data_IF_002048020613
#
_entry.id   IF_002048020613
#
_cell.length_a   1.000
_cell.length_b   1.000
_cell.length_c   1.000
_cell.angle_alpha   90.00
_cell.angle_beta   90.00
_cell.angle_gamma   90.00
#
_symmetry.space_group_name_H-M   'P 1'
#
loop_
_entity.id
_entity.type
_entity.pdbx_description
1 polymer ?
#
# COMPACT_ATOMS: atom_id res chain seq x y z
N UNK A 1 -4.60 4.36 24.79
CA UNK A 1 -4.80 4.08 24.11
C UNK A 1 -4.97 3.27 23.82
N UNK A 2 -5.45 3.21 23.44
CA UNK A 2 -5.55 2.37 22.74
C UNK A 2 -5.84 1.49 21.84
N UNK A 3 -6.49 2.19 21.61
CA UNK A 3 -6.55 1.51 20.50
C UNK A 3 -6.70 1.09 20.00
N UNK A 4 -6.60 1.83 19.31
CA UNK A 4 -6.43 0.80 18.67
C UNK A 4 -6.47 0.35 18.32
N UNK A 5 -6.41 0.78 18.59
CA UNK A 5 -7.03 -0.07 17.93
C UNK A 5 -6.80 -0.85 17.32
N UNK A 6 -6.93 -1.78 17.79
CA UNK A 6 -6.71 -2.61 17.12
C UNK A 6 -8.10 -2.82 15.95
N UNK A 7 -8.04 -2.22 15.20
CA UNK A 7 -9.44 -2.78 14.42
C UNK A 7 -9.45 -4.31 13.51
N UNK A 8 -9.96 -5.02 13.24
CA UNK A 8 -10.03 -6.00 12.50
C UNK A 8 -9.79 -5.61 10.83
N UNK A 9 -8.36 -6.19 10.08
CA UNK A 9 -8.29 -5.43 9.03
C UNK A 9 -7.10 -4.11 9.20
N UNK A 10 -7.42 -3.60 10.22
CA UNK A 10 -6.23 -2.86 10.74
C UNK A 10 -6.18 -1.57 9.25
N UNK A 11 -7.34 -0.96 9.34
CA UNK A 11 -7.27 0.04 7.82
C UNK A 11 -6.78 1.34 7.94
N UNK A 12 -6.46 1.81 7.25
CA UNK A 12 -5.36 3.40 6.92
C UNK A 12 -6.25 4.77 6.42
N UNK A 13 -6.20 5.65 6.51
CA UNK A 13 -7.17 6.62 5.38
C UNK A 13 -6.16 6.89 4.62
N UNK A 14 -5.80 7.50 3.82
CA UNK A 14 -4.16 7.72 2.57
C UNK A 14 -3.46 9.01 3.18
N UNK A 15 -4.74 9.65 4.10
CA UNK A 15 -3.35 10.78 4.66
C UNK A 15 -2.78 10.03 5.28
N UNK A 16 -3.14 9.35 6.18
CA UNK A 16 -2.29 8.48 7.36
C UNK A 16 -1.42 8.01 6.71
N UNK A 17 -1.71 7.20 5.70
CA UNK A 17 -0.79 6.34 4.59
C UNK A 17 -0.05 7.29 4.34
N UNK A 18 0.18 8.43 3.91
CA UNK A 18 1.24 8.79 2.90
C UNK A 18 2.05 9.26 4.25
N UNK A 19 1.60 9.81 5.97
CA UNK A 19 2.48 10.43 6.75
C UNK A 19 3.17 9.45 7.31
N UNK A 20 3.13 8.25 7.06
CA UNK A 20 3.53 6.84 7.84
C UNK A 20 4.72 6.76 7.07
N UNK A 21 5.52 6.64 5.71
CA UNK A 21 6.99 7.04 5.61
C UNK A 21 7.45 8.05 5.92
N UNK A 22 6.70 8.94 6.23
CA UNK A 22 7.86 10.04 6.83
C UNK A 22 7.72 11.18 7.85
N UNK A 23 7.06 9.98 9.34
CA UNK A 23 6.71 10.65 10.19
C UNK A 23 7.24 9.14 11.16
N UNK A 24 6.51 8.90 12.29
CA UNK A 24 7.43 8.10 13.49
C UNK A 24 7.49 6.74 12.95
N UNK A 25 6.45 6.48 11.54
CA UNK A 25 6.76 5.25 10.94
C UNK A 25 7.85 5.00 10.07
N UNK A 26 8.73 5.73 9.80
CA UNK A 26 9.38 6.46 8.56
C UNK A 26 10.42 4.85 8.08
N UNK A 27 10.31 3.82 9.00
CA UNK A 27 10.63 2.60 7.84
C UNK A 27 9.52 1.61 7.35
N UNK A 28 7.70 2.46 7.76
CA UNK A 28 6.74 2.03 6.98
C UNK A 28 7.13 1.73 5.01
N UNK A 29 6.71 1.09 4.29
CA UNK A 29 6.36 1.03 3.21
C UNK A 29 5.19 0.63 2.27
N UNK A 30 5.22 1.72 1.08
CA UNK A 30 3.51 1.92 0.98
C UNK A 30 3.76 0.86 -0.15
N UNK A 31 3.25 -0.58 -0.06
CA UNK A 31 2.81 -1.63 -1.22
C UNK A 31 1.95 -1.71 -2.24
N UNK A 32 1.88 -1.51 -3.38
CA UNK A 32 1.11 -1.17 -4.17
C UNK A 32 1.13 -3.01 -4.79
N UNK A 33 -0.41 -3.34 -4.30
CA UNK A 33 -0.76 -4.99 -4.87
C UNK A 33 -1.50 -4.78 -6.00
N UNK A 34 -1.56 -4.22 -7.14
CA UNK A 34 -2.39 -3.89 -8.16
C UNK A 34 -1.46 -4.28 -9.44
N UNK A 35 -2.58 -4.52 -9.96
CA UNK A 35 -1.77 -5.31 -11.53
C UNK A 35 -0.95 -4.33 -12.07
N UNK A 36 0.42 -4.97 -12.95
CA UNK A 36 1.31 -4.03 -13.79
C UNK A 36 0.88 -2.74 -14.58
N UNK A 37 -0.27 -3.16 -15.34
CA UNK A 37 -0.96 -1.95 -16.12
C UNK A 37 -0.90 -0.92 -15.22
N UNK A 38 -2.13 -1.28 -14.05
CA UNK A 38 -2.63 -0.11 -13.22
C UNK A 38 -1.30 0.50 -12.54
N UNK A 39 -0.36 0.14 -12.07
CA UNK A 39 0.67 0.28 -11.75
C UNK A 39 2.13 1.52 -12.89
N UNK A 40 1.77 0.88 -13.58
CA UNK A 40 2.58 1.73 -14.90
C UNK A 40 1.26 2.89 -15.45
N UNK A 41 -0.04 3.24 -15.54
CA UNK A 41 -0.46 4.20 -15.68
C UNK A 41 0.12 4.99 -14.57
N UNK A 42 0.37 4.80 -13.27
CA UNK A 42 0.45 5.67 -12.39
C UNK A 42 -0.19 5.18 -10.99
N UNK A 43 0.85 5.70 -9.99
CA UNK A 43 1.15 4.78 -8.46
C UNK A 43 1.54 5.96 -7.82
N UNK A 44 1.40 6.18 -6.33
CA UNK A 44 1.99 6.42 -5.28
C UNK A 44 3.11 6.38 -4.86
N UNK A 45 3.63 8.20 -4.84
CA UNK A 45 5.34 8.36 -5.14
C UNK A 45 5.66 7.62 -3.55
N UNK A 46 7.03 7.08 -4.30
CA UNK A 46 7.61 6.38 -3.22
C UNK A 46 7.15 4.55 -2.87
N UNK A 47 6.40 4.40 -3.98
CA UNK A 47 5.64 2.72 -3.36
C UNK A 47 6.31 1.82 -3.89
N UNK A 48 6.26 0.63 -3.51
CA UNK A 48 6.51 -0.58 -3.94
C UNK A 48 6.00 -1.46 -4.10
N UNK A 49 6.37 -2.56 -5.77
CA UNK A 49 5.04 -3.18 -6.40
C UNK A 49 5.18 -3.98 -6.17
N UNK A 50 4.44 -4.93 -6.36
CA UNK A 50 4.00 -6.52 -5.84
C UNK A 50 2.85 -6.87 -6.15
N UNK A 51 2.65 -7.54 -7.21
CA UNK A 51 0.76 -7.57 -7.74
C UNK A 51 0.12 -9.06 -6.57
N UNK A 52 -1.03 -9.09 -6.52
CA UNK A 52 -1.36 -9.92 -5.03
C UNK A 52 -1.12 -11.11 -5.79
N UNK A 53 -1.36 -11.50 -6.71
CA UNK A 53 -1.38 -13.22 -7.35
C UNK A 53 0.23 -13.15 -6.81
N UNK A 54 1.14 -12.81 -7.06
CA UNK A 54 2.34 -12.79 -6.55
C UNK A 54 2.87 -13.41 -5.42
N UNK A 55 1.75 -12.56 -4.80
CA UNK A 55 1.55 -12.41 -2.28
C UNK A 55 1.33 -14.13 -2.39
N UNK A 56 -0.21 -14.14 -3.32
CA UNK A 56 -0.46 -15.13 -2.71
C UNK A 56 0.23 -16.67 -3.17
N UNK A 57 1.02 -16.44 -4.31
CA UNK A 57 1.72 -17.59 -5.00
C UNK A 57 3.03 -17.82 -3.88
N UNK A 58 3.63 -16.76 -3.11
CA UNK A 58 4.46 -17.08 -2.13
C UNK A 58 5.89 -16.43 -2.48
N UNK A 59 5.69 -15.43 -3.78
CA UNK A 59 6.50 -15.21 -3.87
C UNK A 59 7.31 -13.83 -2.85
N UNK A 60 8.42 -13.95 -2.72
CA UNK A 60 9.68 -12.76 -2.04
C UNK A 60 8.86 -11.17 -1.97
N UNK A 61 8.87 -10.57 -0.81
CA UNK A 61 8.35 -9.15 -1.08
C UNK A 61 10.18 -8.51 -1.74
N UNK A 62 9.80 -7.36 -2.41
CA UNK A 62 10.95 -6.79 -3.25
C UNK A 62 11.91 -6.21 -2.07
N UNK A 63 13.14 -6.42 -1.87
CA UNK A 63 14.24 -5.29 -1.36
C UNK A 63 13.38 -4.70 -0.29
N UNK A 64 13.20 -3.36 -1.48
CA UNK A 64 12.75 -2.19 -0.84
C UNK A 64 11.85 -2.55 0.24
N UNK A 65 11.16 -3.33 0.36
CA UNK A 65 9.79 -3.77 1.33
C UNK A 65 9.96 -4.75 2.85
N UNK A 66 11.26 -5.78 2.18
CA UNK A 66 11.68 -6.03 3.15
C UNK A 66 12.19 -5.72 5.13
N UNK A 67 11.22 -6.89 5.44
CA UNK A 67 11.33 -6.16 6.77
C UNK A 67 11.14 -4.59 7.57
N UNK A 68 9.97 -4.08 6.92
CA UNK A 68 9.47 -2.77 6.83
C UNK A 68 7.69 -3.13 6.93
N UNK A 69 7.37 -2.67 7.49
CA UNK A 69 5.66 -2.59 7.90
C UNK A 69 5.22 -2.45 7.07
N UNK A 70 4.23 -3.11 6.21
CA UNK A 70 3.71 -2.74 4.69
C UNK A 70 2.18 -1.95 4.89
N UNK A 71 2.14 -0.86 4.14
CA UNK A 71 1.07 -0.31 4.50
C UNK A 71 0.49 -0.36 3.18
N UNK A 72 -0.61 -1.12 2.65
CA UNK A 72 -0.96 -2.38 1.57
C UNK A 72 -2.04 -0.78 1.10
N UNK A 73 -2.04 -1.03 -1.10
CA UNK A 73 -2.82 0.03 -1.23
C UNK A 73 -3.49 -0.97 -2.44
N UNK A 74 -4.52 -0.39 -3.24
CA UNK A 74 -4.87 -1.38 -4.62
C UNK A 74 -5.70 -0.02 -5.09
N UNK A 75 -6.74 -0.45 -5.88
CA UNK A 75 -7.02 0.61 -6.41
C UNK A 75 -8.52 1.04 -5.61
N UNK A 76 -9.23 -0.09 -4.81
CA UNK A 76 -10.22 0.63 -4.36
C UNK A 76 -10.58 0.29 -2.92
N UNK A 77 -9.67 -0.91 -2.38
CA UNK A 77 -9.29 -1.03 -1.10
C UNK A 77 -9.64 -2.79 -0.80
N UNK A 78 -10.17 -3.56 -1.87
CA UNK A 78 -10.12 -4.86 -1.88
C UNK A 78 -9.48 -5.78 -2.30
N UNK A 79 -8.64 -5.49 -2.87
CA UNK A 79 -7.45 -6.42 -3.22
C UNK A 79 -6.23 -6.07 -1.89
N UNK A 80 -6.35 -5.11 -1.41
CA UNK A 80 -5.09 -4.55 -0.41
C UNK A 80 -6.03 -5.48 0.71
N UNK A 81 -6.79 -5.06 1.12
CA UNK A 81 -7.22 -5.80 2.62
C UNK A 81 -7.14 -7.00 2.87
N UNK A 82 -7.57 -7.89 1.60
CA UNK A 82 -6.74 -9.68 1.39
C UNK A 82 -5.44 -9.58 1.68
N UNK A 83 -4.74 -8.72 0.94
CA UNK A 83 -2.86 -8.85 0.79
C UNK A 83 -2.83 -8.31 2.20
N UNK A 84 -3.06 -7.64 2.83
CA UNK A 84 -2.86 -7.33 4.29
C UNK A 84 -2.98 -8.30 5.68
N UNK A 85 -4.44 -9.01 5.33
CA UNK A 85 -4.46 -10.30 5.49
C UNK A 85 -2.93 -10.96 5.58
N UNK A 86 -3.42 -11.22 4.59
CA UNK A 86 -2.20 -12.62 4.06
C UNK A 86 -0.81 -12.20 4.80
N UNK A 87 -0.65 -11.04 4.37
CA UNK A 87 0.71 -10.56 4.92
C UNK A 87 0.75 -10.95 6.87
N UNK A 88 -0.26 -10.21 7.28
CA UNK A 88 -0.28 -10.06 9.08
C UNK A 88 -0.45 -12.04 9.34
N UNK A 89 -0.97 -12.37 8.47
CA UNK A 89 -1.19 -14.04 8.82
C UNK A 89 0.71 -15.14 8.55
N UNK A 90 1.58 -13.86 7.86
CA UNK A 90 2.93 -14.41 7.97
C UNK A 90 3.53 -13.31 8.78
N UNK A 91 3.37 -12.56 9.89
CA UNK A 91 3.72 -11.60 10.98
C UNK A 91 4.25 -10.64 10.66
N UNK A 92 3.91 -10.19 9.40
CA UNK A 92 3.93 -8.78 9.46
C UNK A 92 3.04 -7.86 9.95
N UNK A 93 3.30 -6.40 10.37
CA UNK A 93 2.74 -5.46 11.30
C UNK A 93 1.81 -5.07 9.75
N UNK A 94 1.10 -5.13 8.88
CA UNK A 94 0.66 -5.00 7.74
C UNK A 94 -1.03 -3.99 8.14
N UNK A 95 -1.43 -2.75 7.25
CA UNK A 95 -2.40 -2.15 7.33
C UNK A 95 -2.61 -2.04 6.01
N UNK A 96 -3.86 -1.93 5.76
CA UNK A 96 -4.34 -1.27 4.17
C UNK A 96 -4.84 0.17 4.06
N UNK A 97 -4.86 0.71 3.03
CA UNK A 97 -5.48 1.71 3.07
C UNK A 97 -7.01 1.81 2.54
N UNK A 98 -7.74 2.76 2.98
CA UNK A 98 -8.95 2.62 2.92
C UNK A 98 -9.47 3.13 1.48
N UNK A 99 -10.35 2.99 0.49
CA UNK A 99 -10.00 3.58 -0.50
C UNK A 99 -9.35 4.00 -1.55
N UNK A 100 -8.15 3.12 -1.28
CA UNK A 100 -7.00 2.94 -2.14
C UNK A 100 -6.73 4.14 -3.08
N UNK A 101 -6.04 3.70 -4.51
CA UNK A 101 -5.73 4.65 -4.84
C UNK A 101 -6.90 5.51 -5.65
N UNK A 102 -8.09 5.42 -5.83
CA UNK A 102 -9.12 6.22 -5.94
C UNK A 102 -8.95 7.23 -4.40
N UNK A 103 -8.77 7.09 -3.53
CA UNK A 103 -9.10 8.02 -2.86
C UNK A 103 -7.36 8.63 -2.20
N UNK A 104 -6.35 7.84 -2.49
CA UNK A 104 -5.27 9.05 -2.88
C UNK A 104 -5.73 9.73 -3.90
N UNK A 105 -5.52 9.72 -4.87
CA UNK A 105 -5.91 10.78 -6.05
C UNK A 105 -7.17 11.40 -5.97
N UNK A 106 -8.35 11.52 -5.29
CA UNK A 106 -9.15 11.98 -4.92
C UNK A 106 -8.50 12.98 -3.80
N UNK A 107 -8.01 12.72 -2.79
CA UNK A 107 -7.15 13.79 -2.40
C UNK A 107 -6.05 14.32 -2.43
N UNK A 108 -5.50 14.42 -3.65
CA UNK A 108 -4.86 15.24 -4.31
C UNK A 108 -3.52 14.61 -3.61
N UNK A 109 -2.87 13.68 -3.26
CA UNK A 109 -1.60 12.69 -3.08
C UNK A 109 -1.17 13.17 -4.50
N UNK A 110 0.58 12.60 -4.44
CA UNK A 110 1.11 12.42 -5.59
C UNK A 110 1.28 11.18 -6.44
N UNK A 111 0.48 11.04 -7.37
CA UNK A 111 0.60 9.65 -8.47
C UNK A 111 1.67 10.46 -9.54
N UNK A 112 2.65 9.03 -9.63
CA UNK A 112 3.34 9.42 -10.55
C UNK A 112 3.51 7.69 -11.43
N UNK A 113 4.01 8.22 -12.62
CA UNK A 113 4.29 7.06 -13.55
C UNK A 113 5.43 6.61 -13.74
N UNK A 114 6.22 6.06 -14.77
CA UNK A 114 7.21 5.21 -14.31
C UNK A 114 8.80 6.15 -14.55
N UNK A 115 8.14 7.04 -15.27
CA UNK A 115 8.98 8.31 -15.21
C UNK A 115 9.38 9.06 -14.21
N UNK A 116 8.03 9.12 -13.04
CA UNK A 116 8.13 9.77 -12.41
C UNK A 116 7.56 11.28 -12.45
N UNK A 117 7.02 11.67 -13.93
CA UNK A 117 5.87 12.45 -14.18
C UNK A 117 4.51 12.21 -13.47
N UNK A 118 3.86 13.38 -13.64
CA UNK A 118 2.30 12.97 -13.00
C UNK A 118 1.81 11.56 -14.29
N UNK A 119 0.93 10.62 -13.30
CA UNK A 119 0.46 9.77 -13.63
C UNK A 119 -1.20 9.26 -13.31
N UNK A 120 -1.61 8.77 -13.77
CA UNK A 120 -3.16 8.96 -12.88
C UNK A 120 -3.43 7.41 -12.56
N UNK A 121 -4.55 7.28 -11.88
CA UNK A 121 -4.92 5.89 -11.28
C UNK A 121 -5.88 5.76 -12.70
N UNK A 122 -5.06 4.23 -12.78
CA UNK A 122 -5.85 2.73 -13.91
C UNK A 122 -6.98 2.37 -13.47
#
# INVERSE_FOLDING_TARGET
MMPLIVRNGHRVTVDEARSRPHGDQADAVLLDVREEPEWTAGHALGAVHIPLAELFLGATLPAEAQGRPPVVICRSGHRSSHAARLLAERGARAVDVEGGMNAWAAAGHPVVDERGNSGRTA
#
